data_IF_509602389636
#
_entry.id   IF_509602389636
#
_cell.length_a   1.000
_cell.length_b   1.000
_cell.length_c   1.000
_cell.angle_alpha   90.00
_cell.angle_beta   90.00
_cell.angle_gamma   90.00
#
_symmetry.space_group_name_H-M   'P 1'
#
loop_
_entity.id
_entity.type
_entity.pdbx_description
1 polymer ?
#
# COMPACT_ATOMS: atom_id res chain seq x y z
N UNK A 1 -14.72 -21.04 4.67
CA UNK A 1 -14.40 -19.62 5.30
C UNK A 1 -12.64 -19.70 4.64
N UNK A 2 -11.90 -21.08 5.39
CA UNK A 2 -10.07 -20.91 4.98
C UNK A 2 -9.88 -20.07 3.62
N UNK A 3 -10.23 -20.74 2.70
CA UNK A 3 -10.38 -20.53 0.82
C UNK A 3 -10.67 -19.13 0.50
N UNK A 4 -11.73 -18.69 0.78
CA UNK A 4 -11.82 -17.63 0.82
C UNK A 4 -11.32 -16.09 1.22
N UNK A 5 -10.49 -16.37 2.64
CA UNK A 5 -9.77 -15.40 2.84
C UNK A 5 -8.22 -15.93 1.56
N UNK A 6 -8.11 -17.23 1.61
CA UNK A 6 -6.92 -17.30 0.95
C UNK A 6 -7.19 -16.76 -0.51
N UNK A 7 -8.23 -16.69 -1.55
CA UNK A 7 -8.86 -16.00 -2.27
C UNK A 7 -8.22 -14.77 -2.37
N UNK A 8 -8.98 -13.77 -1.06
CA UNK A 8 -8.76 -12.15 -1.11
C UNK A 8 -7.52 -11.90 -0.93
N UNK A 9 -6.60 -12.76 -0.23
CA UNK A 9 -5.35 -12.65 0.00
C UNK A 9 -4.05 -12.35 -1.67
N UNK A 10 -4.61 -13.24 -2.04
CA UNK A 10 -3.86 -13.89 -3.29
C UNK A 10 -4.54 -12.69 -4.46
N UNK A 11 -5.72 -12.04 -3.90
CA UNK A 11 -6.25 -11.28 -4.61
C UNK A 11 -6.07 -9.76 -4.74
N UNK A 12 -5.61 -9.45 -3.38
CA UNK A 12 -4.95 -7.93 -2.69
C UNK A 12 -3.48 -8.35 -3.60
N UNK A 13 -2.53 -9.28 -3.88
CA UNK A 13 -1.53 -9.07 -4.41
C UNK A 13 -1.51 -8.49 -5.98
N UNK A 14 -2.36 -9.75 -6.45
CA UNK A 14 -2.71 -9.22 -8.47
C UNK A 14 -2.82 -7.87 -8.10
N UNK A 15 -3.78 -6.97 -7.34
CA UNK A 15 -3.82 -5.61 -7.53
C UNK A 15 -2.47 -5.13 -7.02
N UNK A 16 -2.10 -4.85 -5.90
CA UNK A 16 -0.78 -4.68 -5.82
C UNK A 16 0.19 -4.41 -7.29
N UNK A 17 0.10 -5.43 -7.93
CA UNK A 17 0.97 -5.39 -9.09
C UNK A 17 0.26 -4.62 -10.12
N UNK A 18 -1.00 -4.50 -10.40
CA UNK A 18 -2.06 -3.59 -10.91
C UNK A 18 -1.24 -2.47 -10.91
N UNK A 19 -1.86 -1.99 -9.79
CA UNK A 19 -1.56 -0.97 -9.42
C UNK A 19 -0.13 -0.20 -9.13
N UNK A 20 1.02 -1.17 -8.94
CA UNK A 20 2.47 -0.62 -9.39
C UNK A 20 2.66 -0.39 -10.76
N UNK A 21 2.13 -0.65 -12.04
CA UNK A 21 1.88 -0.54 -13.03
C UNK A 21 1.19 0.81 -13.70
N UNK A 22 -0.29 1.23 -13.27
CA UNK A 22 -1.01 2.08 -13.62
C UNK A 22 -0.31 3.38 -12.56
N UNK A 23 -0.27 3.09 -11.56
CA UNK A 23 0.39 4.12 -11.04
C UNK A 23 1.80 5.30 -11.81
N UNK A 24 2.55 4.42 -12.05
CA UNK A 24 4.00 4.38 -13.01
C UNK A 24 3.35 4.97 -14.35
N UNK A 25 2.56 4.17 -15.00
CA UNK A 25 2.25 5.17 -16.09
C UNK A 25 1.11 6.42 -15.95
N UNK A 26 0.46 6.75 -14.82
CA UNK A 26 -0.16 7.40 -14.96
C UNK A 26 1.07 8.58 -14.32
N UNK A 27 1.79 8.55 -13.34
CA UNK A 27 3.15 9.39 -13.12
C UNK A 27 3.85 9.68 -14.51
N UNK A 28 4.33 8.59 -15.71
CA UNK A 28 4.44 9.08 -16.93
C UNK A 28 4.21 10.01 -18.03
N UNK A 29 2.50 9.47 -17.65
CA UNK A 29 1.35 10.24 -18.81
C UNK A 29 1.38 11.81 -18.44
N UNK A 30 1.40 11.95 -16.76
CA UNK A 30 1.04 13.33 -16.47
C UNK A 30 2.58 14.09 -16.52
N UNK A 31 3.74 13.50 -16.60
CA UNK A 31 5.30 13.66 -16.03
C UNK A 31 5.39 14.48 -14.24
N UNK A 32 4.28 14.39 -13.24
CA UNK A 32 4.63 14.51 -12.34
C UNK A 32 4.08 13.24 -11.34
N UNK A 33 5.89 12.89 -11.15
CA UNK A 33 5.13 11.57 -10.23
C UNK A 33 4.76 11.82 -8.68
N UNK A 34 5.19 13.38 -7.82
CA UNK A 34 4.63 13.20 -6.68
C UNK A 34 3.43 13.90 -6.56
N UNK A 35 2.75 14.46 -7.56
CA UNK A 35 1.42 15.05 -7.42
C UNK A 35 0.42 13.51 -7.78
N UNK A 36 0.80 12.76 -8.70
CA UNK A 36 0.47 11.34 -8.42
C UNK A 36 0.36 10.86 -7.18
N UNK A 37 1.59 10.19 -6.87
CA UNK A 37 1.41 9.88 -5.43
C UNK A 37 0.67 10.49 -4.33
N UNK A 38 0.41 11.98 -4.25
CA UNK A 38 -0.85 12.29 -3.66
C UNK A 38 -1.67 12.06 -3.94
N UNK A 39 -2.59 12.20 -5.36
CA UNK A 39 -3.74 12.24 -5.32
C UNK A 39 -4.28 10.54 -5.45
N UNK A 40 -3.09 9.57 -5.80
CA UNK A 40 -3.46 8.31 -5.75
C UNK A 40 -3.40 7.97 -3.97
N UNK A 41 -3.18 8.41 -2.74
CA UNK A 41 -2.94 8.25 -2.08
C UNK A 41 -3.79 9.28 -1.57
N UNK A 42 -4.45 10.09 -1.64
CA UNK A 42 -5.28 11.12 -1.19
C UNK A 42 -6.86 9.89 -1.33
N UNK A 43 -6.66 9.71 -2.37
CA UNK A 43 -8.11 8.42 -3.23
C UNK A 43 -8.02 6.84 -2.61
N UNK A 44 -6.98 7.25 -2.32
CA UNK A 44 -6.85 5.81 -1.44
C UNK A 44 -7.24 6.09 0.46
N UNK A 45 -7.02 7.11 1.17
CA UNK A 45 -7.57 7.74 2.00
C UNK A 45 -8.80 8.07 2.47
N UNK A 46 -9.58 8.56 0.94
CA UNK A 46 -10.84 9.27 0.67
C UNK A 46 -11.96 7.72 1.04
N UNK A 47 -11.40 6.36 0.01
CA UNK A 47 -11.65 5.10 -0.13
C UNK A 47 -11.67 4.58 1.42
N UNK A 48 -11.09 4.63 2.45
CA UNK A 48 -10.66 4.23 3.70
C UNK A 48 -11.23 4.63 4.42
N UNK A 49 -11.97 6.19 4.70
CA UNK A 49 -12.81 6.80 5.06
C UNK A 49 -13.74 6.36 5.27
N UNK A 50 -14.59 6.47 3.96
CA UNK A 50 -16.21 5.85 3.31
C UNK A 50 -16.23 4.21 3.99
N UNK A 51 -15.14 3.56 3.81
CA UNK A 51 -14.98 2.46 4.61
C UNK A 51 -15.46 2.18 6.18
N UNK A 52 -14.33 2.84 6.67
CA UNK A 52 -15.18 3.11 8.55
C UNK A 52 -15.94 3.96 8.16
N UNK A 53 -16.47 4.64 7.56
CA UNK A 53 -18.24 4.80 7.82
C UNK A 53 -19.35 4.15 7.61
N UNK A 54 -18.93 3.71 6.92
CA UNK A 54 -20.25 2.61 6.33
C UNK A 54 -20.23 1.32 7.58
N UNK A 55 -18.76 1.04 7.55
CA UNK A 55 -18.20 -0.21 8.95
C UNK A 55 -18.77 0.07 10.15
N UNK A 56 -19.28 1.68 10.36
CA UNK A 56 -19.28 1.79 11.96
C UNK A 56 -18.58 1.54 13.28
N UNK A 57 -17.44 1.54 12.83
CA UNK A 57 -16.56 1.42 13.50
C UNK A 57 -16.62 2.28 15.10
N UNK A 58 -16.61 3.27 14.34
CA UNK A 58 -16.93 4.39 15.68
C UNK A 58 -15.01 5.03 15.51
N UNK A 59 -14.67 6.17 16.28
CA UNK A 59 -13.69 6.67 16.61
C UNK A 59 -12.78 6.33 17.42
N UNK A 60 -11.74 5.67 17.65
CA UNK A 60 -11.24 5.43 18.86
C UNK A 60 -10.92 6.43 20.02
N UNK A 61 -11.13 6.11 21.20
CA UNK A 61 -10.64 6.66 21.81
C UNK A 61 -9.54 7.98 22.20
N UNK A 62 -9.20 9.53 22.95
CA UNK A 62 -7.92 9.42 22.81
C UNK A 62 -7.09 8.97 23.81
N UNK A 63 -7.38 8.36 24.71
CA UNK A 63 -6.39 7.77 25.04
C UNK A 63 -5.85 6.25 24.70
N UNK A 64 -7.14 5.56 23.84
CA UNK A 64 -6.62 4.71 23.10
C UNK A 64 -5.17 5.35 21.77
N UNK A 65 -5.48 6.17 21.34
CA UNK A 65 -3.72 6.68 20.31
C UNK A 65 -3.20 7.38 21.21
N UNK A 66 -3.06 8.07 22.50
CA UNK A 66 -2.26 8.19 22.99
C UNK A 66 -1.22 7.04 23.83
N UNK A 67 -2.02 5.57 23.93
CA UNK A 67 -1.11 4.66 24.72
C UNK A 67 -0.65 3.68 23.47
N UNK A 68 -1.08 4.13 22.07
CA UNK A 68 -0.59 3.30 21.18
C UNK A 68 1.15 3.78 20.58
N UNK A 69 1.61 3.32 20.64
CA UNK A 69 2.93 3.08 20.27
C UNK A 69 4.04 3.71 19.25
N UNK A 70 4.47 5.23 19.78
CA UNK A 70 4.66 5.64 18.53
C UNK A 70 5.39 5.10 17.06
N UNK A 71 6.05 3.78 17.60
CA UNK A 71 6.56 3.01 16.10
C UNK A 71 5.11 2.23 15.56
N UNK A 72 4.35 2.23 15.98
CA UNK A 72 3.24 1.39 15.01
C UNK A 72 2.42 2.71 14.10
N UNK A 73 2.89 3.74 13.93
CA UNK A 73 2.32 4.80 13.31
C UNK A 73 3.46 4.50 11.69
N UNK A 74 4.64 4.44 12.16
CA UNK A 74 5.46 4.36 10.50
C UNK A 74 5.37 3.30 9.55
N UNK A 75 3.98 2.62 9.78
CA UNK A 75 3.51 1.70 8.88
C UNK A 75 3.33 2.76 7.70
N UNK A 76 2.58 3.99 7.87
CA UNK A 76 2.32 4.83 6.74
C UNK A 76 3.57 5.19 6.13
N UNK A 77 4.45 5.49 6.75
CA UNK A 77 6.10 6.14 6.29
C UNK A 77 6.55 4.85 5.33
N UNK A 78 6.45 3.58 5.46
CA UNK A 78 6.79 2.11 4.99
C UNK A 78 5.88 2.23 3.38
N UNK A 79 4.72 2.15 3.93
CA UNK A 79 3.51 2.61 2.91
C UNK A 79 4.25 3.55 1.59
N UNK A 80 4.26 4.79 1.98
CA UNK A 80 4.74 5.85 1.53
C UNK A 80 6.40 5.77 0.92
N UNK A 81 7.32 4.81 1.07
CA UNK A 81 8.59 4.50 0.60
C UNK A 81 7.84 3.60 -0.82
N UNK A 82 6.91 2.65 -0.48
CA UNK A 82 6.34 2.16 -1.76
C UNK A 82 6.31 2.46 -2.55
N UNK A 83 5.10 3.32 -2.11
CA UNK A 83 4.44 4.40 -3.57
C UNK A 83 5.24 4.87 -4.65
N UNK A 84 6.15 5.80 -3.32
CA UNK A 84 7.39 6.73 -4.10
C UNK A 84 8.20 5.18 -5.30
N UNK A 85 8.53 4.36 -4.64
CA UNK A 85 9.51 2.98 -5.46
C UNK A 85 8.66 2.71 -6.63
N UNK A 86 7.42 2.80 -6.08
CA UNK A 86 6.18 2.75 -7.56
C UNK A 86 6.53 3.25 -8.77
N UNK A 87 6.31 4.64 -8.12
CA UNK A 87 6.40 6.07 -9.26
C UNK A 87 7.57 5.99 -10.05
N UNK A 88 8.54 5.44 -9.28
CA UNK A 88 10.04 6.00 -9.88
C UNK A 88 10.76 4.73 -10.71
N UNK A 89 10.53 3.22 -9.97
CA UNK A 89 10.72 1.89 -10.80
C UNK A 89 9.92 1.20 -11.36
N UNK A 90 8.87 1.24 -11.16
CA UNK A 90 8.09 0.02 -11.64
C UNK A 90 7.94 0.12 -13.16
N UNK A 91 7.95 1.49 -14.01
CA UNK A 91 8.24 2.28 -15.39
C UNK A 91 9.33 1.48 -15.94
N UNK A 92 10.64 1.62 -15.18
CA UNK A 92 12.17 0.72 -15.73
C UNK A 92 12.23 -0.54 -15.40
N UNK A 93 12.20 -1.21 -14.36
CA UNK A 93 11.79 -2.47 -13.98
C UNK A 93 10.85 -3.84 -14.97
N UNK A 94 9.67 -2.64 -15.03
CA UNK A 94 8.85 -3.71 -15.90
C UNK A 94 7.42 -4.20 -14.26
N UNK A 95 5.87 -3.69 -14.19
CA UNK A 95 5.24 -3.96 -12.82
C UNK A 95 5.48 -5.47 -12.60
N UNK A 96 5.96 -6.17 -13.35
CA UNK A 96 5.79 -7.90 -12.54
C UNK A 96 7.41 -7.89 -11.70
N UNK A 97 8.10 -7.65 -12.20
CA UNK A 97 9.66 -7.66 -12.26
C UNK A 97 9.93 -6.45 -10.86
N UNK A 98 9.43 -5.59 -10.94
CA UNK A 98 9.35 -4.47 -9.51
C UNK A 98 8.30 -5.55 -8.28
N UNK A 99 7.32 -5.79 -8.58
CA UNK A 99 6.41 -6.50 -7.63
C UNK A 99 6.79 -7.94 -6.89
N UNK A 100 7.60 -8.65 -8.01
CA UNK A 100 8.47 -9.68 -7.43
C UNK A 100 9.55 -9.54 -6.66
N UNK A 101 10.31 -8.51 -7.14
CA UNK A 101 11.52 -7.96 -6.43
C UNK A 101 10.69 -7.46 -4.76
N UNK A 102 9.81 -6.87 -4.36
CA UNK A 102 9.69 -6.15 -3.41
C UNK A 102 8.98 -7.10 -2.60
N UNK A 103 7.78 -8.22 -3.21
CA UNK A 103 7.12 -9.70 -2.46
C UNK A 103 8.32 -10.79 -2.03
N UNK A 104 9.36 -10.65 -2.56
CA UNK A 104 10.98 -11.46 -2.62
C UNK A 104 11.40 -10.78 -1.35
N UNK A 105 12.15 -9.47 -1.52
CA UNK A 105 12.55 -8.64 -0.28
C UNK A 105 11.19 -9.01 0.95
N UNK A 106 10.13 -8.68 1.25
CA UNK A 106 9.50 -9.05 2.02
C UNK A 106 9.26 -10.40 2.91
N UNK A 107 9.56 -11.46 1.75
CA UNK A 107 9.88 -12.95 2.38
C UNK A 107 10.77 -13.05 3.38
N UNK A 108 11.97 -12.28 2.63
CA UNK A 108 13.67 -12.66 3.25
C UNK A 108 13.62 -11.93 4.69
N UNK A 109 12.75 -10.55 4.81
CA UNK A 109 12.72 -9.87 6.06
C UNK A 109 12.11 -10.49 6.90
N UNK A 110 11.22 -11.36 6.83
CA UNK A 110 9.90 -12.17 7.47
C UNK A 110 10.60 -13.51 7.90
N UNK A 111 11.43 -13.96 7.29
CA UNK A 111 12.71 -15.42 7.58
C UNK A 111 12.89 -14.68 8.50
N UNK A 112 14.00 -13.87 8.92
CA UNK A 112 15.06 -13.44 9.45
C UNK A 112 14.67 -13.17 10.86
N UNK A 113 13.01 -12.99 11.19
CA UNK A 113 12.60 -12.98 12.42
C UNK A 113 12.07 -13.62 13.22
N UNK A 114 11.92 -15.03 12.62
CA UNK A 114 11.55 -16.16 13.36
C UNK A 114 12.55 -17.08 13.88
#
# INVERSE_FOLDING_TARGET
MTILIYLIVALGGVMTSIQSGTNAQLAKSLDRSWMVGLFTGALTAAVLAVVTLVSREGLPSSDRIAATPWWAWTGGLCGAVYVVSTLFFAQKLGSGVFTGLTVTAGIGRSWVGR
#
